data_IF_816811625311
#
_entry.id   IF_816811625311
#
_cell.length_a   1.000
_cell.length_b   1.000
_cell.length_c   1.000
_cell.angle_alpha   90.00
_cell.angle_beta   90.00
_cell.angle_gamma   90.00
#
_symmetry.space_group_name_H-M   'P 1'
#
loop_
_entity.id
_entity.type
_entity.pdbx_description
1 polymer ?
#
# COMPACT_ATOMS: atom_id res chain seq x y z
N UNK A 1 -2.13 -11.95 17.27
CA UNK A 1 -3.73 -12.28 16.57
C UNK A 1 -3.24 -12.73 15.16
N UNK A 2 -3.07 -14.14 15.60
CA UNK A 2 -3.31 -14.88 14.41
C UNK A 2 -4.72 -15.66 14.32
N UNK A 3 -4.94 -15.51 15.14
CA UNK A 3 -6.07 -16.81 15.37
C UNK A 3 -7.39 -15.82 14.70
N UNK A 4 -8.26 -16.06 13.77
CA UNK A 4 -8.94 -15.45 13.08
C UNK A 4 -8.89 -15.01 11.46
N UNK A 5 -7.52 -15.33 11.23
CA UNK A 5 -7.53 -15.18 9.28
C UNK A 5 -8.26 -15.91 8.76
N UNK A 6 -9.40 -16.15 8.00
CA UNK A 6 -9.91 -16.81 7.39
C UNK A 6 -10.05 -18.49 7.44
N UNK A 7 -11.06 -19.05 8.01
CA UNK A 7 -11.12 -20.69 7.56
C UNK A 7 -12.52 -20.55 6.09
N UNK A 8 -12.80 -19.70 5.67
CA UNK A 8 -14.00 -19.46 4.64
C UNK A 8 -13.52 -18.41 3.89
N UNK A 9 -12.57 -18.72 2.98
CA UNK A 9 -12.27 -17.63 1.83
C UNK A 9 -12.09 -18.91 0.63
N UNK A 10 -12.51 -19.92 0.88
CA UNK A 10 -12.41 -20.75 -0.77
C UNK A 10 -13.64 -20.43 -1.39
N UNK A 11 -13.15 -20.72 -3.16
CA UNK A 11 -14.04 -19.66 -3.90
C UNK A 11 -14.81 -20.59 -3.93
N UNK A 12 -16.26 -20.24 -4.51
CA UNK A 12 -17.07 -20.73 -5.11
C UNK A 12 -17.04 -21.92 -6.24
N UNK A 13 -17.99 -23.04 -6.19
CA UNK A 13 -17.11 -23.95 -7.01
C UNK A 13 -17.79 -23.74 -8.28
N UNK A 14 -16.65 -23.65 -9.46
CA UNK A 14 -16.14 -22.98 -10.38
C UNK A 14 -16.11 -21.41 -10.89
N UNK A 15 -15.67 -20.55 -9.92
CA UNK A 15 -15.30 -19.61 -9.70
C UNK A 15 -13.99 -19.65 -9.67
N UNK A 16 -13.42 -18.63 -10.46
CA UNK A 16 -11.40 -18.30 -9.80
C UNK A 16 -11.44 -17.93 -8.54
N UNK A 17 -10.59 -18.30 -8.12
CA UNK A 17 -9.70 -18.68 -6.11
C UNK A 17 -9.28 -17.20 -6.83
N UNK A 18 -9.62 -16.16 -6.10
CA UNK A 18 -8.80 -14.73 -6.22
C UNK A 18 -7.51 -14.92 -5.18
N UNK A 19 -7.32 -15.84 -4.26
CA UNK A 19 -6.20 -16.72 -3.00
C UNK A 19 -5.12 -17.47 -4.02
N UNK A 20 -5.82 -17.80 -4.97
CA UNK A 20 -4.75 -18.78 -5.37
C UNK A 20 -3.78 -18.62 -5.88
N UNK A 21 -2.27 -19.09 -5.26
CA UNK A 21 -1.08 -18.04 -5.64
C UNK A 21 -0.71 -18.10 -7.00
N UNK A 22 -1.63 -19.22 -7.97
CA UNK A 22 -1.08 -19.39 -8.88
C UNK A 22 -1.48 -18.13 -9.99
N UNK A 23 -2.68 -17.17 -9.25
CA UNK A 23 -3.07 -16.50 -10.27
C UNK A 23 -1.46 -14.97 -10.55
N UNK A 24 -1.51 -15.15 -9.09
CA UNK A 24 0.28 -13.77 -9.67
C UNK A 24 1.40 -14.53 -10.31
N UNK A 25 1.59 -15.51 -10.35
CA UNK A 25 2.69 -16.48 -11.27
C UNK A 25 2.54 -15.58 -12.42
N UNK A 26 1.78 -15.16 -13.70
CA UNK A 26 2.28 -14.68 -15.12
C UNK A 26 2.75 -13.42 -14.62
N UNK A 27 2.44 -12.71 -13.71
CA UNK A 27 2.71 -10.97 -13.49
C UNK A 27 4.10 -11.10 -12.83
N UNK A 28 4.64 -11.97 -12.19
CA UNK A 28 6.45 -12.56 -11.95
C UNK A 28 6.79 -12.36 -13.11
N UNK A 29 6.22 -13.86 -14.03
CA UNK A 29 7.37 -13.55 -15.00
C UNK A 29 7.35 -12.51 -15.89
N UNK A 30 6.40 -12.28 -15.97
CA UNK A 30 6.57 -10.93 -16.83
C UNK A 30 7.38 -9.92 -16.39
N UNK A 31 7.52 -9.72 -15.15
CA UNK A 31 8.39 -8.83 -14.71
C UNK A 31 10.08 -8.92 -14.67
N UNK A 32 9.83 -10.79 -14.36
CA UNK A 32 11.26 -11.35 -14.55
C UNK A 32 12.24 -11.30 -16.57
N UNK A 33 11.00 -11.08 -16.95
CA UNK A 33 11.26 -11.25 -18.56
C UNK A 33 11.79 -9.53 -19.07
N UNK A 34 12.18 -10.01 -20.20
CA UNK A 34 12.26 -8.49 -21.65
C UNK A 34 11.49 -7.51 -21.36
N UNK A 35 10.32 -7.99 -21.33
CA UNK A 35 9.15 -6.66 -21.51
C UNK A 35 9.08 -5.72 -20.24
N UNK A 36 9.52 -6.22 -19.26
CA UNK A 36 9.69 -5.44 -18.02
C UNK A 36 10.73 -4.19 -17.82
N UNK A 37 11.73 -4.28 -19.09
CA UNK A 37 13.36 -3.83 -18.63
C UNK A 37 13.14 -2.05 -18.26
N UNK A 38 12.01 -1.47 -18.24
CA UNK A 38 11.46 0.27 -17.63
C UNK A 38 10.91 0.25 -16.70
N UNK A 39 10.42 -1.16 -15.93
CA UNK A 39 9.85 -1.26 -15.16
C UNK A 39 11.25 -1.36 -13.95
N UNK A 40 11.16 -0.34 -12.82
CA UNK A 40 12.05 -0.41 -11.90
C UNK A 40 11.38 0.90 -10.99
N UNK A 41 11.98 0.46 -9.48
CA UNK A 41 11.58 0.92 -8.30
C UNK A 41 10.20 1.47 -7.99
N UNK A 42 8.98 0.58 -8.89
CA UNK A 42 7.76 0.46 -8.61
C UNK A 42 7.42 -0.52 -7.24
N UNK A 43 6.25 -0.55 -6.53
CA UNK A 43 5.75 -1.13 -5.90
C UNK A 43 4.31 -1.74 -6.71
N UNK A 44 4.03 -2.88 -6.66
CA UNK A 44 2.71 -3.61 -7.00
C UNK A 44 1.43 -4.28 -5.99
N UNK A 45 0.27 -4.27 -5.76
CA UNK A 45 -0.14 -5.06 -5.17
C UNK A 45 -0.88 -5.94 -5.95
N UNK A 46 -0.71 -7.20 -5.68
CA UNK A 46 -1.30 -7.88 -6.75
C UNK A 46 -1.65 -9.48 -6.08
N UNK A 47 -3.49 -9.64 -6.43
CA UNK A 47 -3.96 -11.04 -5.81
C UNK A 47 -4.84 -11.29 -7.44
N UNK A 48 -5.10 -12.89 -7.13
CA UNK A 48 -5.96 -12.62 -8.35
C UNK A 48 -5.62 -12.24 -9.67
N UNK A 49 -6.43 -11.80 -10.22
CA UNK A 49 -6.46 -10.61 -11.70
C UNK A 49 -6.45 -9.40 -11.60
N UNK A 50 -6.32 -9.02 -9.79
CA UNK A 50 -6.26 -7.63 -9.78
C UNK A 50 -4.79 -7.31 -9.92
N UNK A 51 -4.11 -6.43 -10.06
CA UNK A 51 -2.95 -5.83 -10.22
C UNK A 51 -3.33 -4.21 -10.35
N UNK A 52 -2.59 -3.70 -8.61
CA UNK A 52 -2.91 -2.28 -8.48
C UNK A 52 -1.07 -1.43 -8.60
N UNK A 53 -0.77 -0.44 -9.13
CA UNK A 53 0.62 -0.07 -8.95
C UNK A 53 0.40 0.61 -7.83
N UNK A 54 1.01 0.86 -6.91
CA UNK A 54 1.23 2.15 -5.47
C UNK A 54 1.73 2.99 -5.91
N UNK A 55 1.57 4.70 -6.02
CA UNK A 55 2.64 5.29 -5.44
C UNK A 55 3.65 5.42 -4.51
N UNK A 56 4.93 5.83 -4.55
CA UNK A 56 5.86 6.04 -3.74
C UNK A 56 5.39 7.21 -2.78
N UNK A 57 6.00 6.55 -1.24
CA UNK A 57 5.49 7.89 -0.10
C UNK A 57 5.88 9.39 -0.69
N UNK A 58 5.20 10.21 -0.73
CA UNK A 58 5.52 11.95 -0.80
C UNK A 58 5.52 12.52 0.66
N UNK A 59 6.19 13.60 1.22
CA UNK A 59 6.36 14.31 1.96
C UNK A 59 4.84 14.66 1.64
N UNK A 60 4.30 14.76 3.47
CA UNK A 60 3.22 15.83 3.28
C UNK A 60 3.24 16.86 4.20
N UNK A 61 3.83 16.80 4.80
CA UNK A 61 4.39 18.46 5.84
C UNK A 61 6.34 18.74 5.69
N UNK A 62 6.53 19.30 5.89
CA UNK A 62 7.77 19.90 6.20
C UNK A 62 7.88 21.01 6.96
N UNK A 63 8.52 21.13 8.49
CA UNK A 63 9.42 22.29 9.17
C UNK A 63 10.49 22.54 8.66
N UNK A 64 11.21 23.76 8.69
CA UNK A 64 12.67 24.00 9.44
C UNK A 64 13.07 25.18 10.29
N UNK A 65 14.13 25.14 10.96
CA UNK A 65 14.59 25.71 12.09
C UNK A 65 15.93 26.23 11.32
N UNK A 66 16.16 27.67 12.02
CA UNK A 66 17.87 28.09 11.48
C UNK A 66 18.95 27.80 12.84
N UNK A 67 18.36 26.70 13.70
CA UNK A 67 18.88 26.36 14.83
C UNK A 67 18.79 24.82 15.14
N UNK A 68 19.51 24.22 16.28
CA UNK A 68 19.13 22.92 16.46
C UNK A 68 18.08 22.35 17.07
N UNK A 69 17.30 21.51 17.19
CA UNK A 69 16.08 21.43 18.20
C UNK A 69 16.47 21.02 19.52
N UNK A 70 15.51 21.23 20.41
CA UNK A 70 15.78 21.50 21.51
C UNK A 70 14.40 19.82 22.16
N UNK A 71 14.50 19.82 23.46
CA UNK A 71 13.25 18.81 23.63
C UNK A 71 12.12 19.71 23.76
N UNK A 72 12.33 20.99 24.30
CA UNK A 72 10.52 21.67 24.52
C UNK A 72 10.46 22.53 22.90
N UNK A 73 11.00 22.62 22.28
CA UNK A 73 10.83 22.95 21.05
C UNK A 73 10.21 21.94 20.07
N UNK A 74 10.37 20.69 20.28
CA UNK A 74 9.79 19.77 19.71
C UNK A 74 8.33 19.11 19.30
N UNK A 75 7.82 19.09 21.15
CA UNK A 75 6.16 19.38 20.70
C UNK A 75 5.92 20.08 20.06
N UNK A 76 5.70 21.36 20.18
CA UNK A 76 5.16 22.38 18.79
C UNK A 76 5.63 22.10 17.45
N UNK A 77 6.61 21.95 17.16
CA UNK A 77 7.41 21.26 15.86
C UNK A 77 6.71 20.51 15.48
N UNK A 78 6.51 19.26 16.45
CA UNK A 78 5.49 18.08 16.11
C UNK A 78 3.83 18.29 15.56
N UNK A 79 3.51 19.21 16.31
CA UNK A 79 2.17 19.92 16.24
C UNK A 79 1.85 20.49 14.75
N UNK A 80 3.12 21.43 14.55
CA UNK A 80 2.90 22.13 12.94
C UNK A 80 2.98 21.16 12.13
N UNK A 81 4.23 20.28 12.38
CA UNK A 81 3.99 18.92 11.16
C UNK A 81 2.79 18.49 10.79
N UNK A 82 1.58 18.51 11.81
CA UNK A 82 0.45 18.12 11.76
C UNK A 82 0.67 16.19 11.98
N UNK A 83 1.62 15.91 12.69
CA UNK A 83 2.07 14.40 13.15
C UNK A 83 0.69 14.37 13.98
N UNK A 84 0.07 12.98 14.08
CA UNK A 84 -1.23 12.19 14.63
C UNK A 84 -2.42 13.07 14.33
N UNK A 85 -2.03 13.75 13.34
CA UNK A 85 -3.21 14.30 12.62
C UNK A 85 -3.66 12.69 11.58
N UNK A 86 -5.08 12.60 10.67
CA UNK A 86 -5.34 11.41 10.39
C UNK A 86 -4.80 11.68 8.79
N UNK A 87 -4.02 10.32 9.09
CA UNK A 87 -3.31 10.04 8.07
C UNK A 87 -4.46 9.16 7.19
N UNK A 88 -4.56 9.09 5.86
CA UNK A 88 -5.80 8.37 4.95
C UNK A 88 -6.02 6.73 5.94
N UNK A 89 -7.16 6.90 6.20
CA UNK A 89 -8.07 5.66 6.84
C UNK A 89 -8.15 4.61 6.31
N UNK A 90 -7.83 3.37 6.85
CA UNK A 90 -8.25 1.96 6.31
C UNK A 90 -9.47 2.19 5.51
N UNK A 91 -10.45 2.76 5.96
CA UNK A 91 -11.59 2.86 5.40
C UNK A 91 -11.52 3.73 3.97
N UNK A 92 -10.73 4.66 3.82
CA UNK A 92 -10.50 5.40 2.51
C UNK A 92 -9.83 4.17 1.21
N UNK A 93 -9.21 2.99 1.80
CA UNK A 93 -8.75 1.67 0.94
C UNK A 93 -9.81 1.35 0.61
N UNK A 94 -10.69 0.86 1.03
CA UNK A 94 -12.07 0.52 0.87
C UNK A 94 -12.96 1.35 -0.64
N UNK A 95 -13.10 2.48 -0.38
CA UNK A 95 -13.26 3.29 -1.39
C UNK A 95 -12.85 3.40 -2.61
N UNK A 96 -11.42 3.47 -1.86
CA UNK A 96 -10.32 3.07 -3.47
C UNK A 96 -10.68 2.12 -4.10
N UNK A 97 -10.56 0.68 -3.01
CA UNK A 97 -10.60 -0.28 -4.13
C UNK A 97 -12.10 -0.51 -4.96
N UNK A 98 -13.14 0.22 -4.37
CA UNK A 98 -14.38 -0.15 -5.01
C UNK A 98 -14.30 0.61 -6.09
N UNK A 99 -13.68 1.79 -6.06
CA UNK A 99 -13.43 2.40 -7.49
C UNK A 99 -12.45 2.15 -8.25
N UNK A 100 -11.84 1.26 -7.96
CA UNK A 100 -10.72 1.07 -9.04
C UNK A 100 -11.16 -0.27 -9.37
N UNK A 101 -12.44 -1.49 -8.75
CA UNK A 101 -12.99 -2.66 -9.40
C UNK A 101 -14.26 -1.66 -10.55
#
# INVERSE_FOLDING_TARGET
MTEGVGLDMDAAPGEVDEWDPEGIVPWIVFLAGPGARRITGEVFVVHGNTVKRMESWRPLAQIRREVHWDQESLGAAVAELGAGSDTMRIGDFLELRDRLA
#
